data_IF_669202632348
#
_entry.id   IF_669202632348
#
_cell.length_a   1.000
_cell.length_b   1.000
_cell.length_c   1.000
_cell.angle_alpha   90.00
_cell.angle_beta   90.00
_cell.angle_gamma   90.00
#
_symmetry.space_group_name_H-M   'P 1'
#
loop_
_entity.id
_entity.type
_entity.pdbx_description
1 polymer ?
#
# COMPACT_ATOMS: atom_id res chain seq x y z
N UNK A 1 -23.50 63.45 11.77
CA UNK A 1 -22.67 62.93 12.91
C UNK A 1 -23.27 62.30 14.37
N UNK A 2 -23.64 63.73 15.08
CA UNK A 2 -23.80 62.95 16.58
C UNK A 2 -25.25 62.22 16.79
N UNK A 3 -26.15 62.35 15.64
CA UNK A 3 -27.54 61.60 15.67
C UNK A 3 -26.89 59.95 15.25
N UNK A 4 -25.82 59.59 14.25
CA UNK A 4 -25.58 58.38 14.13
C UNK A 4 -24.94 57.24 15.09
N UNK A 5 -23.92 58.15 16.40
CA UNK A 5 -23.78 58.06 16.94
C UNK A 5 -24.23 57.72 18.83
N UNK A 6 -25.74 58.44 18.42
CA UNK A 6 -26.33 58.29 19.81
C UNK A 6 -27.46 57.26 19.47
N UNK A 7 -27.52 56.89 17.98
CA UNK A 7 -28.43 55.45 17.63
C UNK A 7 -27.24 54.21 17.74
N UNK A 8 -25.84 54.23 17.47
CA UNK A 8 -25.34 53.24 17.75
C UNK A 8 -24.96 52.89 19.46
N UNK A 9 -25.02 53.88 20.34
CA UNK A 9 -24.89 53.55 21.75
C UNK A 9 -26.38 53.32 22.11
N UNK A 10 -27.65 53.54 21.83
CA UNK A 10 -28.95 52.95 22.09
C UNK A 10 -29.09 51.37 21.37
N UNK A 11 -28.66 50.86 20.47
CA UNK A 11 -28.60 49.56 19.73
C UNK A 11 -27.37 49.10 19.62
N UNK A 12 -26.25 48.53 20.28
CA UNK A 12 -25.27 48.12 20.33
C UNK A 12 -25.10 46.81 20.35
N UNK A 13 -26.03 46.34 21.79
CA UNK A 13 -26.10 44.99 22.04
C UNK A 13 -27.19 44.16 20.49
N UNK A 14 -28.02 44.73 19.98
CA UNK A 14 -28.54 44.02 18.62
C UNK A 14 -27.64 43.63 17.34
N UNK A 15 -26.96 44.92 17.75
CA UNK A 15 -25.96 44.55 16.55
C UNK A 15 -24.56 43.79 16.91
N UNK A 16 -24.11 43.75 17.92
CA UNK A 16 -23.34 42.97 18.54
C UNK A 16 -23.95 41.41 18.67
N UNK A 17 -25.22 41.24 18.98
CA UNK A 17 -25.91 39.74 18.67
C UNK A 17 -25.84 39.18 17.36
N UNK A 18 -26.71 40.12 16.67
CA UNK A 18 -26.74 40.07 14.65
C UNK A 18 -24.95 39.53 14.06
N UNK A 19 -23.94 40.07 14.91
CA UNK A 19 -22.75 39.60 13.91
C UNK A 19 -22.51 38.30 15.06
N UNK A 20 -22.72 38.18 16.03
CA UNK A 20 -22.02 37.06 17.07
C UNK A 20 -23.02 35.72 15.94
N UNK A 21 -24.46 35.67 15.56
CA UNK A 21 -25.02 34.50 15.29
C UNK A 21 -25.00 34.67 14.03
N UNK A 22 -24.58 35.52 13.00
CA UNK A 22 -23.91 35.39 11.61
C UNK A 22 -22.71 34.97 11.60
N UNK A 23 -21.92 35.41 12.77
CA UNK A 23 -20.47 34.48 12.70
C UNK A 23 -20.74 32.96 12.97
N UNK A 24 -21.53 32.44 14.33
CA UNK A 24 -21.91 31.57 14.52
C UNK A 24 -22.46 30.72 13.32
N UNK A 25 -23.27 31.19 12.22
CA UNK A 25 -23.75 30.56 11.26
C UNK A 25 -23.06 29.96 10.49
N UNK A 26 -21.94 31.11 10.26
CA UNK A 26 -20.87 30.82 9.21
C UNK A 26 -19.84 29.85 9.62
N UNK A 27 -19.24 30.11 10.90
CA UNK A 27 -18.53 28.90 11.69
C UNK A 27 -19.19 27.19 11.70
N UNK A 28 -20.30 27.48 12.08
CA UNK A 28 -21.23 26.38 12.01
C UNK A 28 -20.92 25.57 10.62
N UNK A 29 -21.14 26.30 9.83
CA UNK A 29 -21.23 26.02 8.73
C UNK A 29 -20.15 25.06 8.01
N UNK A 30 -18.81 25.79 8.05
CA UNK A 30 -17.60 25.39 7.70
C UNK A 30 -17.36 24.47 8.27
N UNK A 31 -17.39 24.31 9.99
CA UNK A 31 -17.48 23.11 10.72
C UNK A 31 -18.15 21.82 9.83
N UNK A 32 -19.17 21.90 10.07
CA UNK A 32 -20.18 20.89 8.80
C UNK A 32 -19.34 20.53 8.09
N UNK A 33 -18.80 21.67 7.38
CA UNK A 33 -18.08 21.00 5.74
C UNK A 33 -17.12 20.48 6.29
N UNK A 34 -16.09 20.38 6.72
CA UNK A 34 -14.72 19.90 7.33
C UNK A 34 -14.89 19.01 8.13
N UNK A 35 -16.01 18.50 9.10
CA UNK A 35 -15.96 17.53 9.39
C UNK A 35 -16.78 16.32 7.94
N UNK A 36 -17.45 17.01 7.37
CA UNK A 36 -17.36 15.47 6.52
C UNK A 36 -16.70 15.09 5.35
N UNK A 37 -16.15 16.56 4.87
CA UNK A 37 -14.24 16.09 4.33
C UNK A 37 -13.57 15.42 5.14
N UNK A 38 -13.21 15.13 6.26
CA UNK A 38 -12.43 14.52 6.87
C UNK A 38 -12.70 13.20 6.85
N UNK A 39 -14.34 12.82 7.59
CA UNK A 39 -15.50 11.73 7.20
C UNK A 39 -15.15 10.94 6.53
N UNK A 40 -15.28 11.49 5.43
CA UNK A 40 -14.89 11.12 3.41
C UNK A 40 -13.73 10.58 3.44
N UNK A 41 -12.42 11.12 3.52
CA UNK A 41 -11.15 10.96 3.81
C UNK A 41 -10.77 9.83 4.53
N UNK A 42 -11.30 10.20 5.77
CA UNK A 42 -10.69 8.52 6.60
C UNK A 42 -11.72 7.13 6.59
N UNK A 43 -12.64 7.52 5.81
CA UNK A 43 -13.43 6.58 5.10
C UNK A 43 -12.39 5.49 3.66
N UNK A 44 -11.77 6.78 2.65
CA UNK A 44 -11.04 6.21 1.96
C UNK A 44 -9.94 5.49 2.26
N UNK A 45 -9.21 5.75 2.96
CA UNK A 45 -8.08 6.04 3.71
C UNK A 45 -8.08 4.30 4.15
N UNK A 46 -9.11 4.26 4.88
CA UNK A 46 -9.48 2.97 5.41
C UNK A 46 -9.28 1.91 4.26
N UNK A 47 -10.41 2.19 3.23
CA UNK A 47 -10.62 1.44 2.14
C UNK A 47 -9.06 0.60 1.17
N UNK A 48 -8.78 1.90 1.34
CA UNK A 48 -7.26 1.50 0.50
C UNK A 48 -6.41 1.21 1.41
N UNK A 49 -6.36 0.99 2.39
CA UNK A 49 -5.25 0.62 3.57
C UNK A 49 -5.91 -0.88 4.15
N UNK A 50 -7.02 -1.65 3.73
CA UNK A 50 -7.56 -2.65 3.54
C UNK A 50 -7.36 -3.22 2.16
N UNK A 51 -7.44 -2.68 1.67
CA UNK A 51 -6.93 -2.99 0.29
C UNK A 51 -5.49 -3.65 -0.09
N UNK A 52 -4.62 -2.63 0.56
CA UNK A 52 -3.33 -3.00 0.69
C UNK A 52 -2.78 -4.08 1.20
N UNK A 53 -3.38 -3.94 2.59
CA UNK A 53 -3.47 -4.98 3.47
C UNK A 53 -3.73 -6.57 2.98
N UNK A 54 -5.45 -6.58 2.08
CA UNK A 54 -5.01 -7.99 1.14
C UNK A 54 -4.16 -8.16 0.20
N UNK A 55 -3.47 -7.13 -0.37
CA UNK A 55 -2.77 -7.69 -1.55
C UNK A 55 -1.53 -8.29 -0.93
N UNK A 56 -1.28 -7.65 0.55
CA UNK A 56 -0.03 -8.06 0.86
C UNK A 56 -0.27 -9.47 1.53
N UNK A 57 -1.14 -9.50 2.29
CA UNK A 57 -1.59 -10.91 2.46
C UNK A 57 -1.29 -12.06 0.93
N UNK A 58 -2.21 -11.75 -0.21
CA UNK A 58 -2.09 -12.22 -1.43
C UNK A 58 -0.48 -12.38 -1.97
N UNK A 59 0.40 -11.25 -1.92
CA UNK A 59 2.03 -11.13 -2.09
C UNK A 59 2.77 -12.09 -1.31
N UNK A 60 2.27 -12.37 -0.08
CA UNK A 60 3.21 -13.05 1.03
C UNK A 60 2.61 -14.88 0.63
N UNK A 61 1.40 -14.74 0.01
CA UNK A 61 1.21 -16.12 -0.10
C UNK A 61 1.86 -16.61 -1.83
N UNK A 62 2.08 -16.02 -2.64
CA UNK A 62 2.39 -16.15 -3.49
C UNK A 62 4.14 -16.25 -3.46
N UNK A 63 4.45 -14.95 -2.89
CA UNK A 63 5.89 -15.12 -2.54
C UNK A 63 6.81 -16.31 -1.97
N UNK A 64 5.70 -17.15 -0.89
CA UNK A 64 5.76 -18.72 -0.44
C UNK A 64 5.96 -19.46 -1.17
N UNK A 65 4.68 -19.56 -1.89
CA UNK A 65 4.59 -20.57 -3.08
C UNK A 65 6.23 -20.60 -3.49
N UNK A 66 6.55 -19.83 -4.58
CA UNK A 66 7.79 -19.53 -5.29
C UNK A 66 8.94 -19.86 -4.41
N UNK A 67 9.10 -19.43 -2.88
CA UNK A 67 10.25 -19.70 -2.08
C UNK A 67 10.36 -21.50 -2.45
N UNK A 68 9.39 -22.11 -1.69
CA UNK A 68 9.28 -23.59 -1.50
C UNK A 68 9.70 -24.34 -3.13
N UNK A 69 9.37 -23.79 -4.48
CA UNK A 69 9.53 -24.62 -5.43
C UNK A 69 10.95 -24.13 -5.49
N UNK A 70 11.69 -23.27 -5.65
CA UNK A 70 13.05 -22.36 -5.76
C UNK A 70 13.92 -23.55 -4.78
N UNK A 71 13.36 -23.22 -4.02
CA UNK A 71 13.79 -24.82 -2.63
C UNK A 71 14.46 -26.17 -2.82
N UNK A 72 13.07 -26.57 -3.56
CA UNK A 72 13.12 -27.95 -4.12
C UNK A 72 14.00 -27.62 -5.90
N UNK A 73 13.74 -26.79 -6.46
CA UNK A 73 14.72 -26.67 -8.08
C UNK A 73 16.24 -26.70 -6.99
N UNK A 74 16.48 -25.66 -5.78
CA UNK A 74 18.25 -26.08 -5.34
C UNK A 74 18.39 -27.66 -5.15
N UNK A 75 17.52 -28.37 -4.47
CA UNK A 75 17.73 -29.72 -4.07
C UNK A 75 18.18 -30.30 -4.79
N UNK A 76 17.42 -30.11 -6.42
CA UNK A 76 17.46 -31.17 -7.43
C UNK A 76 18.90 -31.07 -7.78
N UNK A 77 19.58 -29.25 -8.00
CA UNK A 77 20.70 -29.36 -8.76
C UNK A 77 21.45 -30.07 -7.59
N UNK A 78 21.54 -29.33 -6.29
CA UNK A 78 22.43 -30.58 -5.78
C UNK A 78 23.07 -31.83 -5.90
N UNK A 79 21.35 -32.81 -6.10
CA UNK A 79 21.27 -34.01 -6.33
C UNK A 79 22.06 -34.47 -7.77
N UNK A 80 21.31 -33.69 -8.74
CA UNK A 80 22.18 -34.08 -10.05
C UNK A 80 23.35 -33.80 -10.00
N UNK A 81 23.98 -32.73 -9.76
CA UNK A 81 25.23 -32.78 -9.14
C UNK A 81 26.26 -34.51 -8.84
N UNK A 82 25.44 -34.86 -8.03
CA UNK A 82 25.95 -35.79 -7.34
C UNK A 82 25.73 -36.74 -8.15
N UNK A 83 24.58 -37.05 -8.79
CA UNK A 83 24.30 -38.18 -9.67
C UNK A 83 25.50 -38.18 -10.56
N UNK A 84 25.87 -37.15 -11.73
CA UNK A 84 27.23 -36.76 -12.48
C UNK A 84 28.19 -37.29 -11.54
N UNK A 85 28.99 -36.70 -10.58
CA UNK A 85 30.18 -36.80 -9.54
C UNK A 85 30.35 -38.56 -9.90
N UNK A 86 29.35 -39.01 -9.23
CA UNK A 86 29.27 -40.27 -8.22
C UNK A 86 28.94 -41.65 -9.76
N UNK A 87 29.24 -41.18 -11.06
CA UNK A 87 28.68 -42.02 -11.92
C UNK A 87 27.24 -42.91 -11.76
N UNK A 88 26.21 -42.22 -11.27
CA UNK A 88 25.25 -43.26 -11.12
C UNK A 88 24.54 -43.63 -12.61
N UNK A 89 23.98 -44.86 -12.08
CA UNK A 89 22.34 -45.20 -13.28
C UNK A 89 21.40 -44.59 -13.16
N UNK A 90 20.88 -44.19 -13.89
CA UNK A 90 19.91 -43.64 -13.77
C UNK A 90 18.62 -44.54 -12.85
N UNK A 91 17.47 -43.83 -12.15
CA UNK A 91 17.11 -44.36 -11.44
C UNK A 91 15.27 -43.57 -11.82
N UNK A 92 13.77 -44.25 -11.46
CA UNK A 92 13.09 -43.38 -11.98
C UNK A 92 12.37 -42.71 -11.02
N UNK A 93 13.33 -42.27 -9.42
CA UNK A 93 13.21 -41.32 -8.54
C UNK A 93 13.63 -39.50 -9.08
N UNK A 94 14.74 -39.77 -9.91
CA UNK A 94 15.74 -39.02 -10.47
C UNK A 94 14.43 -38.17 -11.17
N UNK A 95 13.84 -38.55 -11.86
CA UNK A 95 12.81 -37.83 -13.08
C UNK A 95 12.44 -36.49 -12.62
N UNK A 96 12.03 -36.50 -11.22
CA UNK A 96 11.58 -35.33 -10.44
C UNK A 96 12.91 -34.66 -10.37
N UNK A 97 14.14 -34.42 -10.10
CA UNK A 97 15.06 -34.17 -10.00
C UNK A 97 15.75 -33.44 -10.84
N UNK A 98 15.29 -33.99 -11.95
CA UNK A 98 15.73 -33.45 -13.57
C UNK A 98 14.38 -32.15 -14.11
N UNK A 99 13.14 -32.72 -13.48
CA UNK A 99 12.52 -31.74 -14.05
C UNK A 99 12.12 -30.15 -13.64
N UNK A 100 12.92 -30.38 -12.37
CA UNK A 100 13.12 -29.00 -11.15
C UNK A 100 14.31 -28.42 -11.84
N UNK A 101 15.00 -28.98 -12.17
CA UNK A 101 15.95 -28.45 -12.99
C UNK A 101 16.36 -27.10 -13.42
N UNK A 102 15.17 -27.00 -14.44
CA UNK A 102 14.44 -25.80 -15.27
C UNK A 102 13.58 -24.71 -15.14
N UNK A 103 12.90 -25.04 -13.68
CA UNK A 103 12.04 -24.99 -13.07
C UNK A 103 12.78 -23.09 -12.47
N UNK A 104 12.24 -22.29 -12.78
CA UNK A 104 12.78 -20.81 -12.25
C UNK A 104 10.76 -19.74 -11.71
N UNK A 105 11.32 -19.49 -10.62
CA UNK A 105 10.06 -18.79 -10.30
C UNK A 105 10.29 -17.50 -10.19
N UNK A 106 8.81 -16.27 -10.54
CA UNK A 106 8.95 -14.88 -10.33
C UNK A 106 7.83 -14.79 -10.04
N UNK A 107 7.49 -13.64 -9.04
CA UNK A 107 6.79 -12.92 -8.26
C UNK A 107 6.09 -11.99 -9.14
N UNK A 108 4.96 -12.13 -9.20
CA UNK A 108 4.04 -10.37 -9.88
C UNK A 108 3.17 -10.02 -8.82
N UNK A 109 3.63 -9.25 -8.11
CA UNK A 109 2.78 -8.72 -7.26
C UNK A 109 1.57 -7.37 -7.61
N UNK A 110 0.62 -8.48 -6.51
CA UNK A 110 -0.39 -7.55 -6.71
C UNK A 110 -0.64 -6.12 -5.74
N UNK A 111 -0.91 -5.13 -6.48
CA UNK A 111 -0.51 -3.63 -6.33
C UNK A 111 -1.74 -2.68 -6.36
N UNK A 112 -2.97 -3.69 -6.45
CA UNK A 112 -4.32 -2.43 -6.41
C UNK A 112 -4.43 -1.57 -5.70
N UNK A 113 -4.40 -1.66 -4.40
CA UNK A 113 -4.39 -0.83 -3.15
C UNK A 113 -3.32 0.46 -3.19
N UNK A 114 -1.70 -0.23 -3.06
CA UNK A 114 -0.42 0.78 -3.43
C UNK A 114 -0.95 1.34 -4.71
N UNK A 115 -1.38 1.24 -5.96
CA UNK A 115 -1.50 2.19 -6.78
C UNK A 115 -3.18 3.30 -6.70
N UNK A 116 -3.93 2.69 -6.42
CA UNK A 116 -5.05 3.50 -5.75
C UNK A 116 -4.12 4.21 -4.21
N UNK A 117 -3.50 4.12 -3.97
CA UNK A 117 -2.89 4.79 -2.29
C UNK A 117 -2.15 6.08 -3.41
N UNK A 118 -0.92 5.54 -3.98
CA UNK A 118 -0.34 6.64 -5.11
C UNK A 118 -1.01 8.14 -5.94
N UNK A 119 -2.36 7.48 -6.49
CA UNK A 119 -3.13 8.11 -7.51
C UNK A 119 -4.26 8.62 -6.30
N UNK A 120 -4.15 8.67 -5.46
CA UNK A 120 -5.14 9.52 -4.33
C UNK A 120 -4.04 10.74 -3.06
N UNK A 121 -2.89 10.09 -3.16
CA UNK A 121 -1.70 10.86 -2.50
C UNK A 121 -1.63 10.09 -0.91
N UNK A 122 0.17 10.27 -0.80
CA UNK A 122 0.63 9.65 0.07
C UNK A 122 0.24 10.06 1.29
N UNK A 123 -0.33 11.29 1.19
CA UNK A 123 -0.53 12.34 2.67
C UNK A 123 -2.63 11.47 3.09
N UNK A 124 -2.83 10.92 2.42
CA UNK A 124 -3.89 10.07 3.09
C UNK A 124 -3.67 8.96 4.64
N UNK A 125 -2.07 8.66 4.19
CA UNK A 125 -1.69 7.48 5.23
C UNK A 125 -0.92 9.08 5.92
N UNK A 126 -1.75 9.03 7.38
CA UNK A 126 -0.84 10.19 8.33
C UNK A 126 0.17 9.35 8.69
N UNK A 127 0.72 8.36 9.32
CA UNK A 127 1.27 7.25 10.13
C UNK A 127 2.65 7.36 8.97
N UNK A 128 3.80 8.38 9.00
CA UNK A 128 4.98 8.31 8.31
C UNK A 128 6.10 7.12 8.35
N UNK A 129 5.42 6.42 9.33
CA UNK A 129 6.18 5.03 9.21
C UNK A 129 5.51 3.92 8.51
N UNK A 130 4.36 4.04 8.79
CA UNK A 130 4.00 3.03 7.67
C UNK A 130 4.25 3.79 5.86
N UNK A 131 3.81 4.64 5.63
CA UNK A 131 3.68 5.01 4.74
C UNK A 131 4.67 4.77 4.07
N UNK A 132 6.27 4.64 4.59
CA UNK A 132 7.27 4.34 4.32
C UNK A 132 7.53 2.72 4.10
N UNK A 133 7.40 2.32 5.07
CA UNK A 133 7.26 1.07 4.74
C UNK A 133 6.55 0.47 3.52
N UNK A 134 4.96 1.26 3.24
CA UNK A 134 4.22 0.43 2.00
C UNK A 134 4.78 0.71 1.14
N UNK A 135 5.45 1.90 0.67
CA UNK A 135 6.86 2.72 -0.17
C UNK A 135 7.84 1.60 -0.27
N UNK A 136 8.28 1.16 0.25
CA UNK A 136 9.59 0.24 0.34
C UNK A 136 9.08 -1.06 0.25
N UNK A 137 7.85 -1.86 0.45
CA UNK A 137 7.70 -3.05 0.15
C UNK A 137 7.50 -2.91 -1.80
N UNK A 138 6.44 -1.71 -2.22
CA UNK A 138 5.87 -2.02 -3.38
C UNK A 138 7.31 -1.36 -4.71
N UNK A 139 7.78 0.01 -3.84
CA UNK A 139 8.92 0.15 -4.84
C UNK A 139 10.57 -0.43 -4.36
N UNK A 140 10.43 -0.88 -3.95
CA UNK A 140 11.96 -1.79 -3.41
C UNK A 140 12.13 -2.58 -2.97
N UNK A 141 11.03 -3.74 -2.51
CA UNK A 141 11.52 -5.11 -2.30
C UNK A 141 10.72 -5.42 -3.15
N UNK A 142 9.41 -5.63 -3.53
CA UNK A 142 9.20 -6.36 -4.73
C UNK A 142 9.07 -6.47 -6.10
N UNK A 143 9.66 -5.09 -6.05
CA UNK A 143 10.33 -4.79 -7.88
C UNK A 143 12.06 -5.84 -7.93
N UNK A 144 12.80 -6.09 -7.02
CA UNK A 144 13.76 -7.03 -7.31
C UNK A 144 13.60 -8.38 -7.49
N UNK A 145 12.37 -8.79 -7.46
CA UNK A 145 11.76 -10.45 -6.77
C UNK A 145 11.17 -10.37 -8.20
N UNK A 146 10.48 -9.57 -8.75
CA UNK A 146 9.72 -9.50 -10.26
C UNK A 146 10.39 -10.04 -11.58
N UNK A 147 9.98 -10.71 -12.40
CA UNK A 147 10.72 -11.30 -13.40
C UNK A 147 11.28 -10.68 -13.98
N UNK A 148 11.54 -8.84 -14.24
CA UNK A 148 12.45 -7.88 -14.66
C UNK A 148 13.19 -7.56 -13.70
N UNK A 149 13.46 -7.90 -12.53
CA UNK A 149 14.17 -7.60 -11.28
C UNK A 149 15.81 -7.62 -11.47
N UNK A 150 16.54 -7.16 -10.69
CA UNK A 150 17.50 -7.18 -10.50
C UNK A 150 18.53 -8.38 -10.46
N UNK A 151 17.53 -9.33 -9.84
CA UNK A 151 17.71 -10.91 -9.86
C UNK A 151 17.82 -11.40 -10.89
N UNK A 152 17.19 -11.15 -12.01
CA UNK A 152 16.74 -11.56 -13.53
C UNK A 152 17.38 -11.20 -14.58
N UNK A 153 18.42 -10.25 -14.60
CA UNK A 153 18.82 -9.68 -15.82
C UNK A 153 19.11 -10.63 -16.97
N UNK A 154 18.38 -9.98 -17.92
CA UNK A 154 18.02 -10.94 -19.49
C UNK A 154 19.28 -11.91 -19.81
N UNK A 155 18.66 -14.00 -19.24
CA UNK A 155 19.64 -14.26 -20.58
C UNK A 155 18.60 -14.92 -21.62
#
# INVERSE_FOLDING_TARGET
>A
MKRILSILSQKWPEYILEIIVITIGILGAFALNSWNESRIRSNMTTEILTQIRSDIEDNLSDVSGDYRRLRLGRQAHINVIRYIHSDMTYMDSMCFDFDFLIMDEYTTANRAGFDALKENGFDLVKNDTLKWRIRSLYETALPRIEAQGAFHEHL
#
